data_IF_043677278362
#
_entry.id   IF_043677278362
#
_cell.length_a   1.000
_cell.length_b   1.000
_cell.length_c   1.000
_cell.angle_alpha   90.00
_cell.angle_beta   90.00
_cell.angle_gamma   90.00
#
_symmetry.space_group_name_H-M   'P 1'
#
loop_
_entity.id
_entity.type
_entity.pdbx_description
1 polymer ?
#
# COMPACT_ATOMS: atom_id res chain seq x y z
N UNK A 1 11.82 12.06 11.74
CA UNK A 1 11.81 11.76 13.51
C UNK A 1 9.75 11.93 13.61
N UNK A 2 9.68 11.42 14.55
CA UNK A 2 7.88 11.20 14.74
C UNK A 2 7.83 12.11 16.22
N UNK A 3 6.63 12.42 16.48
CA UNK A 3 6.45 12.70 17.73
C UNK A 3 4.89 13.14 17.95
N UNK A 4 4.63 13.04 19.54
CA UNK A 4 2.82 13.59 19.79
C UNK A 4 2.75 14.82 19.81
N UNK A 5 1.44 15.07 19.60
CA UNK A 5 0.61 16.59 19.62
C UNK A 5 -0.11 16.41 20.48
N UNK A 6 -0.22 16.43 21.96
CA UNK A 6 -1.28 15.99 22.61
C UNK A 6 -1.47 14.44 22.97
N UNK A 7 -2.45 14.04 23.24
CA UNK A 7 -2.86 12.58 22.96
C UNK A 7 -3.54 11.57 21.67
N UNK A 8 -3.97 13.05 21.05
CA UNK A 8 -4.84 12.17 19.82
C UNK A 8 -3.69 12.42 18.06
N UNK A 9 -2.49 13.17 18.15
CA UNK A 9 -1.73 13.76 17.17
C UNK A 9 -0.69 13.27 16.84
N UNK A 10 -0.51 12.39 16.22
CA UNK A 10 0.82 12.05 16.03
C UNK A 10 1.97 12.69 14.72
N UNK A 11 2.58 13.23 14.70
CA UNK A 11 3.77 14.58 13.58
C UNK A 11 4.78 13.29 12.86
N UNK A 12 4.91 13.36 12.21
CA UNK A 12 6.30 13.02 11.63
C UNK A 12 6.69 14.01 10.34
N UNK A 13 8.09 14.07 10.51
CA UNK A 13 8.87 14.85 9.83
C UNK A 13 10.11 14.21 9.42
N UNK A 14 10.69 14.22 8.06
CA UNK A 14 12.01 13.50 7.96
C UNK A 14 12.65 13.87 6.08
N UNK A 15 13.32 13.80 6.28
CA UNK A 15 14.11 13.32 4.87
C UNK A 15 13.73 11.88 4.50
N UNK A 16 13.53 11.58 3.26
CA UNK A 16 13.68 10.24 2.75
C UNK A 16 12.03 9.68 3.29
N UNK A 17 11.42 10.22 3.51
CA UNK A 17 10.06 9.85 4.15
C UNK A 17 9.18 9.81 3.12
N UNK A 18 8.39 8.50 3.42
CA UNK A 18 6.98 8.68 2.30
C UNK A 18 6.03 9.07 2.90
N UNK A 19 5.36 10.40 2.24
CA UNK A 19 4.01 11.07 2.55
C UNK A 19 3.02 9.72 3.30
N UNK A 20 2.49 8.76 2.66
CA UNK A 20 1.77 8.01 3.21
C UNK A 20 1.79 6.84 4.14
N UNK A 21 3.43 7.18 5.17
CA UNK A 21 3.95 6.46 6.05
C UNK A 21 2.99 7.07 7.84
N UNK A 22 2.24 8.41 7.60
CA UNK A 22 1.19 8.22 8.44
C UNK A 22 -0.13 7.97 8.80
N UNK A 23 -0.15 7.03 7.23
CA UNK A 23 -1.90 6.82 6.79
C UNK A 23 -1.71 5.29 7.50
N UNK A 24 -3.15 5.19 7.65
CA UNK A 24 -3.69 4.09 7.89
C UNK A 24 -3.77 2.67 6.78
N UNK A 25 -3.97 1.46 6.74
CA UNK A 25 -3.86 0.47 5.63
C UNK A 25 -5.02 -0.38 6.18
N UNK A 26 -5.92 -0.55 5.98
CA UNK A 26 -7.21 -1.60 6.62
C UNK A 26 -6.79 -2.94 5.78
N UNK A 27 -5.56 -3.30 5.45
CA UNK A 27 -5.20 -4.17 4.75
C UNK A 27 -4.64 -5.79 5.72
N UNK A 28 -5.67 -6.44 5.99
CA UNK A 28 -5.26 -7.91 6.94
C UNK A 28 -4.33 -8.49 6.61
N UNK A 29 -4.10 -8.58 4.91
CA UNK A 29 -3.14 -9.44 3.94
C UNK A 29 -1.65 -8.99 4.19
N UNK A 30 -0.88 -10.54 4.54
CA UNK A 30 0.89 -10.09 4.83
C UNK A 30 1.18 -10.72 3.26
N UNK A 31 1.84 -9.63 2.44
CA UNK A 31 1.93 -9.86 1.28
C UNK A 31 3.21 -10.84 1.17
N UNK A 32 3.61 -11.74 0.10
CA UNK A 32 4.86 -12.89 0.00
C UNK A 32 5.93 -11.51 -1.10
N UNK A 33 4.81 -10.94 -1.96
CA UNK A 33 5.65 -10.44 -2.65
C UNK A 33 5.82 -8.34 -2.25
N UNK A 34 6.07 -7.16 -2.52
CA UNK A 34 5.72 -6.10 -2.13
C UNK A 34 4.41 -5.48 -3.06
N UNK A 35 4.43 -5.86 -4.38
CA UNK A 35 3.32 -5.54 -5.26
C UNK A 35 1.75 -6.02 -4.43
N UNK A 36 1.54 -7.17 -3.81
CA UNK A 36 0.24 -7.66 -3.73
C UNK A 36 0.24 -7.51 -1.98
N UNK A 37 1.66 -6.39 -1.29
CA UNK A 37 1.57 -6.43 0.24
C UNK A 37 0.93 -4.61 -0.19
N UNK A 38 0.50 -4.04 -0.91
CA UNK A 38 0.27 -2.62 -1.11
C UNK A 38 -1.45 -3.12 -1.17
N UNK A 39 -2.08 -4.47 -1.25
CA UNK A 39 -3.46 -4.73 -1.40
C UNK A 39 -3.87 -3.64 -2.20
N UNK A 40 -3.89 -4.06 -3.79
CA UNK A 40 -4.16 -3.18 -4.68
C UNK A 40 -4.34 -1.35 -4.94
N UNK A 41 -3.62 -0.60 -3.95
CA UNK A 41 -3.58 0.23 -4.01
C UNK A 41 -1.75 0.79 -3.83
N UNK A 42 -1.66 1.25 -5.09
CA UNK A 42 0.39 1.50 -5.54
C UNK A 42 0.55 2.65 -5.79
N UNK A 43 -0.89 3.78 -5.16
CA UNK A 43 -0.43 4.97 -5.33
C UNK A 43 -0.81 5.67 -4.05
N UNK A 44 -2.02 5.69 -4.12
CA UNK A 44 -2.50 6.65 -2.82
C UNK A 44 -2.35 6.48 -1.87
N UNK A 45 -2.23 5.20 -1.10
CA UNK A 45 -1.54 4.78 0.21
C UNK A 45 0.02 4.87 -0.07
N UNK A 46 0.35 4.84 -0.86
CA UNK A 46 1.62 4.59 -1.42
C UNK A 46 2.81 5.76 -1.86
N UNK A 47 2.13 6.79 -1.48
CA UNK A 47 2.50 8.03 -1.94
C UNK A 47 4.10 8.72 -1.24
N UNK A 48 5.24 8.40 -2.13
CA UNK A 48 6.62 9.07 -1.55
C UNK A 48 6.52 10.69 -1.61
N UNK A 49 7.54 10.88 -0.71
CA UNK A 49 8.23 12.44 -0.43
C UNK A 49 9.59 12.64 -0.04
N UNK A 50 10.19 13.31 -0.62
CA UNK A 50 11.63 13.21 -0.42
C UNK A 50 12.14 13.81 0.79
N UNK A 51 11.44 15.30 1.34
CA UNK A 51 10.99 15.80 2.38
C UNK A 51 9.99 15.95 2.86
N UNK A 52 9.94 15.39 3.97
CA UNK A 52 7.81 15.02 4.15
C UNK A 52 7.64 15.62 5.70
N UNK A 53 6.60 16.19 5.43
CA UNK A 53 5.77 16.54 6.54
C UNK A 53 4.47 16.25 6.87
N UNK A 54 3.76 15.60 7.72
CA UNK A 54 2.51 14.56 7.84
C UNK A 54 2.11 14.67 9.15
N UNK A 55 1.15 14.42 9.72
CA UNK A 55 0.25 14.03 10.28
C UNK A 55 -0.82 12.94 10.53
N UNK A 56 -1.02 12.29 11.93
CA UNK A 56 -2.35 11.40 11.48
C UNK A 56 -2.75 11.79 13.10
N UNK A 57 -4.43 12.09 13.14
CA UNK A 57 -5.11 12.37 14.52
C UNK A 57 -6.09 10.82 14.70
N UNK A 58 -5.79 10.52 15.36
CA UNK A 58 -6.84 9.13 16.47
C UNK A 58 -7.79 10.29 17.16
N UNK A 59 -9.33 10.05 16.50
CA UNK A 59 -10.45 10.27 17.10
C UNK A 59 -10.93 9.00 18.50
N UNK A 60 -10.11 8.33 18.79
CA UNK A 60 -10.09 7.39 20.00
C UNK A 60 -11.52 6.62 19.99
N UNK A 61 -11.81 6.28 18.48
CA UNK A 61 -13.14 5.14 18.36
C UNK A 61 -13.08 4.17 17.40
N UNK A 62 -11.54 4.21 16.89
CA UNK A 62 -11.27 3.87 15.97
C UNK A 62 -11.16 4.19 14.51
N UNK A 63 -11.92 5.32 13.83
CA UNK A 63 -11.46 6.14 13.31
C UNK A 63 -10.42 7.41 13.12
N UNK A 64 -9.40 7.21 12.27
CA UNK A 64 -8.38 7.75 12.41
C UNK A 64 -8.08 8.91 11.06
N UNK A 65 -7.84 10.22 10.74
CA UNK A 65 -7.72 10.72 9.54
C UNK A 65 -5.90 11.31 9.45
N UNK A 66 -5.47 11.19 8.22
CA UNK A 66 -3.90 11.58 8.10
C UNK A 66 -4.09 12.47 7.17
N UNK A 67 -3.17 13.40 7.20
CA UNK A 67 -2.38 14.30 6.29
C UNK A 67 -1.14 14.45 5.48
N UNK A 68 -0.36 14.54 5.05
CA UNK A 68 0.89 14.96 4.54
C UNK A 68 0.85 15.70 3.41
N UNK A 69 2.11 16.29 3.24
CA UNK A 69 2.87 17.13 1.90
C UNK A 69 4.59 16.92 2.16
N UNK A 70 4.91 16.47 0.89
CA UNK A 70 6.36 16.03 0.81
C UNK A 70 6.73 16.54 -0.80
N UNK A 71 7.83 16.62 -1.03
CA UNK A 71 8.59 17.47 -2.06
C UNK A 71 10.39 17.24 -2.18
N UNK A 72 10.73 17.52 -3.60
CA UNK A 72 12.12 17.13 -3.68
C UNK A 72 12.79 18.13 -2.62
N UNK A 73 14.07 17.59 -2.78
CA UNK A 73 14.84 18.43 -1.43
C UNK A 73 15.53 19.97 -2.10
N UNK A 74 15.36 20.10 -2.79
CA UNK A 74 15.52 22.11 -3.30
C UNK A 74 14.30 22.28 -3.81
N UNK A 75 13.48 21.85 -3.42
CA UNK A 75 11.78 22.52 -3.45
C UNK A 75 10.83 22.69 -3.43
N UNK A 76 10.64 22.37 -1.67
CA UNK A 76 9.34 21.94 -1.16
C UNK A 76 8.39 23.13 -0.96
N UNK A 77 7.47 23.34 -1.49
CA UNK A 77 6.67 24.24 -2.17
C UNK A 77 7.09 24.81 -3.18
N UNK A 78 7.42 24.85 -3.91
CA UNK A 78 8.26 25.71 -5.31
C UNK A 78 7.11 25.71 -6.68
N UNK A 79 7.40 26.63 -7.08
CA UNK A 79 6.83 25.85 -8.57
C UNK A 79 7.31 25.01 -9.31
N UNK A 80 8.82 24.83 -9.41
CA UNK A 80 9.52 24.49 -9.91
C UNK A 80 10.28 23.21 -10.19
N UNK A 81 9.82 22.61 -8.53
CA UNK A 81 10.05 21.07 -8.77
C UNK A 81 8.55 20.13 -8.03
N UNK A 82 9.08 18.35 -8.24
CA UNK A 82 7.82 17.85 -7.82
C UNK A 82 7.38 17.84 -6.58
N UNK A 83 6.35 18.52 -5.90
CA UNK A 83 5.57 18.27 -5.02
C UNK A 83 4.54 17.11 -5.20
N UNK A 84 4.23 16.48 -3.89
CA UNK A 84 3.33 15.54 -3.50
C UNK A 84 2.20 16.31 -2.46
N UNK A 85 1.09 15.34 -2.25
CA UNK A 85 0.45 15.76 -0.63
C UNK A 85 -1.00 14.46 -0.89
N UNK A 86 -0.96 14.31 0.46
CA UNK A 86 -1.68 13.22 0.37
C UNK A 86 -2.86 12.99 1.70
N UNK A 87 -3.88 12.63 1.66
CA UNK A 87 -5.05 12.64 2.42
C UNK A 87 -5.25 10.71 2.89
N UNK A 88 -5.70 10.40 3.94
CA UNK A 88 -5.81 9.37 4.34
C UNK A 88 -7.04 9.58 5.46
N UNK A 89 -8.21 8.89 5.67
CA UNK A 89 -9.25 8.00 6.34
C UNK A 89 -9.46 6.94 6.98
N UNK A 90 -9.51 6.48 7.80
CA UNK A 90 -9.67 4.96 8.55
C UNK A 90 -10.17 4.76 9.17
N UNK A 91 -11.12 3.38 9.08
CA UNK A 91 -11.81 3.12 10.28
C UNK A 91 -11.66 1.18 10.43
N UNK A 92 -11.03 0.95 11.88
CA UNK A 92 -10.84 0.01 12.36
C UNK A 92 -12.19 -0.46 13.19
N UNK A 93 -13.03 -1.53 13.05
CA UNK A 93 -14.06 -2.41 13.49
C UNK A 93 -13.31 -3.22 14.54
N UNK A 94 -13.96 -4.09 15.20
CA UNK A 94 -13.99 -5.07 15.74
C UNK A 94 -13.50 -6.58 14.74
N UNK A 95 -14.15 -6.65 13.49
CA UNK A 95 -13.94 -7.74 12.64
C UNK A 95 -13.61 -7.16 11.47
N UNK A 96 -13.54 -5.88 11.07
CA UNK A 96 -13.22 -5.11 9.89
C UNK A 96 -12.59 -3.80 10.07
N UNK A 97 -12.09 -3.37 8.88
CA UNK A 97 -11.34 -2.49 8.46
C UNK A 97 -11.27 -1.73 7.38
N UNK A 98 -11.62 -0.33 6.70
CA UNK A 98 -12.14 0.05 6.03
C UNK A 98 -10.79 1.58 6.15
N UNK A 99 -9.91 1.46 4.85
CA UNK A 99 -9.39 2.67 4.67
C UNK A 99 -9.66 3.56 2.97
N UNK A 100 -9.44 4.71 3.15
CA UNK A 100 -9.59 5.61 2.23
C UNK A 100 -8.52 6.24 1.65
N UNK A 101 -7.79 6.23 0.67
CA UNK A 101 -6.50 7.29 0.63
C UNK A 101 -6.81 8.32 -0.79
N UNK A 102 -6.05 9.65 -0.44
CA UNK A 102 -6.27 10.42 -1.63
C UNK A 102 -4.75 11.00 -1.87
N UNK A 103 -4.22 11.21 -3.40
CA UNK A 103 -2.92 11.38 -3.53
C UNK A 103 -2.57 12.28 -4.87
N UNK A 104 -2.41 13.34 -4.74
CA UNK A 104 -1.90 14.08 -5.72
C UNK A 104 -0.16 14.22 -6.23
N UNK A 105 0.64 14.20 -6.48
CA UNK A 105 1.81 13.76 -7.66
C UNK A 105 1.92 14.79 -8.54
N UNK A 106 2.72 15.58 -8.14
CA UNK A 106 2.98 16.65 -9.67
C UNK A 106 4.61 15.71 -10.44
N UNK A 107 4.53 15.47 -11.74
CA UNK A 107 5.57 15.05 -11.87
C UNK A 107 6.71 15.89 -12.51
N UNK A 108 7.72 15.73 -12.17
CA UNK A 108 9.10 16.81 -12.07
C UNK A 108 9.15 16.38 -14.01
N UNK A 109 9.15 17.88 -14.81
CA UNK A 109 9.28 17.78 -15.99
C UNK A 109 10.39 17.51 -16.49
N UNK A 110 10.93 16.36 -16.71
CA UNK A 110 12.54 16.20 -17.43
C UNK A 110 12.18 17.85 -19.04
N UNK A 111 13.47 18.20 -18.43
CA UNK A 111 14.02 19.60 -19.76
C UNK A 111 13.47 19.83 -20.70
N UNK A 112 12.34 21.07 -20.51
CA UNK A 112 11.27 21.50 -21.39
C UNK A 112 10.23 20.79 -21.86
N UNK A 113 9.67 20.35 -20.82
CA UNK A 113 8.20 19.39 -20.77
C UNK A 113 7.16 20.44 -20.14
N UNK A 114 5.93 19.81 -20.32
CA UNK A 114 4.69 20.58 -19.56
C UNK A 114 4.66 19.28 -18.27
N UNK A 115 4.78 20.15 -17.34
CA UNK A 115 4.57 19.01 -15.60
C UNK A 115 2.87 18.79 -15.82
N UNK A 116 2.86 17.46 -15.23
CA UNK A 116 1.38 16.71 -14.68
C UNK A 116 1.47 16.24 -13.94
N UNK A 117 0.19 16.74 -13.29
CA UNK A 117 -0.48 16.12 -11.92
C UNK A 117 -1.06 14.86 -12.23
N UNK A 118 -0.54 14.42 -11.50
CA UNK A 118 -1.21 12.69 -11.04
C UNK A 118 -2.28 13.06 -10.37
N UNK A 119 -2.92 11.96 -9.92
CA UNK A 119 -4.32 11.87 -8.94
C UNK A 119 -4.57 10.25 -8.82
N UNK A 120 -4.35 10.20 -7.58
CA UNK A 120 -5.20 8.85 -7.46
C UNK A 120 -5.81 8.92 -6.14
N UNK A 121 -6.59 7.87 -6.14
CA UNK A 121 -7.35 7.21 -5.43
C UNK A 121 -7.31 5.77 -4.81
N UNK A 122 -7.71 5.07 -3.23
CA UNK A 122 -7.37 3.97 -3.16
C UNK A 122 -8.19 3.49 -1.94
N UNK A 123 -9.01 2.41 -2.19
CA UNK A 123 -9.76 2.40 -1.12
C UNK A 123 -9.03 0.55 -0.69
N UNK A 124 -9.02 0.31 0.20
CA UNK A 124 -8.39 -0.99 0.83
C UNK A 124 -9.84 -1.44 2.07
N UNK A 125 -9.96 -2.14 2.52
CA UNK A 125 -11.29 -3.05 2.72
C UNK A 125 -10.67 -4.28 3.59
N UNK A 126 -10.96 -4.75 4.77
CA UNK A 126 -10.53 -5.99 5.31
C UNK A 126 -11.68 -6.76 6.52
N UNK A 127 -11.99 -8.00 6.31
CA UNK A 127 -12.66 -8.62 7.41
C UNK A 127 -12.22 -9.74 7.85
N UNK A 128 -12.35 -9.95 9.61
CA UNK A 128 -11.66 -10.96 10.07
C UNK A 128 -12.77 -12.10 10.49
N UNK A 129 -12.41 -13.04 10.91
CA UNK A 129 -13.42 -14.30 10.99
C UNK A 129 -13.12 -14.33 12.28
N UNK A 130 -13.99 -14.98 13.38
CA UNK A 130 -14.48 -15.36 14.61
C UNK A 130 -14.37 -17.12 13.98
N UNK A 131 -13.47 -17.58 14.57
CA UNK A 131 -13.36 -19.14 14.12
C UNK A 131 -12.96 -20.06 12.59
N UNK A 132 -12.61 -21.07 12.93
CA UNK A 132 -12.39 -21.43 11.59
C UNK A 132 -11.47 -21.26 10.94
N UNK A 133 -10.97 -22.03 9.56
CA UNK A 133 -9.70 -21.72 9.27
C UNK A 133 -9.26 -20.85 8.26
N UNK A 134 -10.26 -20.17 7.74
CA UNK A 134 -10.14 -18.82 6.92
C UNK A 134 -9.96 -17.83 8.07
N UNK A 135 -9.17 -17.01 8.15
CA UNK A 135 -9.17 -15.66 9.46
C UNK A 135 -9.49 -14.60 8.93
N UNK A 136 -8.97 -14.11 7.45
CA UNK A 136 -9.42 -12.86 7.41
C UNK A 136 -9.50 -12.44 5.50
N UNK A 137 -10.47 -11.85 5.38
CA UNK A 137 -10.04 -11.59 3.80
C UNK A 137 -9.54 -9.94 4.04
N UNK A 138 -9.11 -9.67 2.67
CA UNK A 138 -8.64 -8.26 2.04
C UNK A 138 -9.22 -7.75 0.77
N UNK A 139 -9.31 -6.72 0.57
CA UNK A 139 -9.87 -6.42 -0.90
C UNK A 139 -9.49 -5.10 -0.92
N UNK A 140 -8.93 -4.64 -2.05
CA UNK A 140 -8.88 -2.98 -2.50
C UNK A 140 -8.41 -3.00 -3.87
N UNK A 141 -8.30 -1.50 -3.78
CA UNK A 141 -8.78 -0.69 -5.55
C UNK A 141 -7.78 0.50 -5.60
N UNK A 142 -7.25 0.58 -6.57
CA UNK A 142 -6.87 1.69 -6.96
C UNK A 142 -6.87 2.40 -8.10
N UNK A 143 -6.74 3.58 -8.71
CA UNK A 143 -7.01 4.55 -9.57
C UNK A 143 -6.34 5.91 -9.65
N UNK A 144 -5.91 6.14 -11.15
CA UNK A 144 -5.08 7.17 -11.22
C UNK A 144 -5.27 7.93 -12.58
N UNK A 145 -5.74 8.84 -12.63
CA UNK A 145 -5.59 9.77 -13.69
C UNK A 145 -4.49 10.80 -13.86
N UNK A 146 -3.88 10.81 -14.94
CA UNK A 146 -3.00 12.04 -15.51
C UNK A 146 -3.55 13.03 -16.23
N UNK A 147 -2.66 14.33 -16.03
CA UNK A 147 -3.14 15.57 -16.82
C UNK A 147 -2.36 15.29 -18.11
N UNK A 148 -3.49 15.34 -18.75
CA UNK A 148 -2.97 15.70 -20.90
C UNK A 148 -3.27 14.37 -20.80
N UNK A 149 -3.41 13.17 -20.00
CA UNK A 149 -3.91 11.54 -20.23
C UNK A 149 -5.29 11.62 -20.99
N UNK A 150 -5.29 10.58 -22.20
CA UNK A 150 -6.64 10.61 -22.82
C UNK A 150 -7.29 9.20 -21.91
N UNK A 151 -6.59 8.31 -20.77
CA UNK A 151 -6.87 6.97 -20.14
C UNK A 151 -6.23 6.96 -18.78
N UNK A 152 -7.50 7.03 -18.33
CA UNK A 152 -7.35 6.10 -16.75
C UNK A 152 -6.74 5.33 -16.58
N UNK A 153 -6.12 5.04 -15.14
CA UNK A 153 -5.56 3.92 -14.91
C UNK A 153 -6.10 3.10 -13.59
N UNK A 154 -5.87 2.08 -13.58
CA UNK A 154 -6.78 1.28 -12.33
C UNK A 154 -5.85 -0.19 -11.53
N UNK A 155 -6.10 -0.65 -10.64
CA UNK A 155 -5.78 -1.82 -9.91
C UNK A 155 -6.47 -2.44 -9.12
N UNK A 156 -6.34 -3.37 -8.87
CA UNK A 156 -7.14 -4.06 -7.76
C UNK A 156 -6.56 -5.47 -7.27
N UNK A 157 -6.80 -5.94 -5.83
CA UNK A 157 -6.31 -6.79 -5.05
C UNK A 157 -6.81 -7.26 -4.37
N UNK A 158 -7.13 -8.91 -4.17
CA UNK A 158 -8.03 -9.70 -3.16
C UNK A 158 -6.77 -10.75 -2.65
N UNK A 159 -7.15 -10.88 -1.63
CA UNK A 159 -6.31 -11.90 -0.48
C UNK A 159 -7.05 -12.66 0.63
N UNK A 160 -6.52 -13.74 0.97
CA UNK A 160 -7.28 -14.93 1.84
C UNK A 160 -5.94 -15.15 2.90
N UNK A 161 -6.06 -15.20 3.94
CA UNK A 161 -5.33 -15.77 5.02
C UNK A 161 -6.27 -16.58 5.66
N UNK A 162 -5.53 -17.66 6.27
CA UNK A 162 -5.59 -18.77 6.80
C UNK A 162 -5.01 -18.85 8.08
N UNK A 163 -4.84 -19.15 9.54
CA UNK A 163 -4.43 -19.27 10.54
C UNK A 163 -5.15 -20.91 10.84
N UNK A 164 -3.91 -21.27 12.08
CA UNK A 164 -4.23 -22.81 12.47
C UNK A 164 -3.90 -23.65 11.18
N UNK A 165 -3.39 -23.82 10.16
CA UNK A 165 -2.66 -24.62 8.96
C UNK A 165 -1.66 -25.42 9.88
N UNK A 166 -1.90 -26.19 10.39
CA UNK A 166 -0.52 -27.40 11.66
C UNK A 166 -0.41 -26.21 12.32
N UNK A 167 1.06 -25.82 12.49
CA UNK A 167 1.46 -24.71 13.37
C UNK A 167 1.61 -23.88 12.38
N UNK A 168 1.35 -23.22 11.56
CA UNK A 168 1.63 -22.23 10.77
C UNK A 168 0.52 -21.43 9.96
N UNK A 169 0.29 -20.67 9.04
CA UNK A 169 -0.22 -19.73 8.45
C UNK A 169 0.05 -19.75 6.88
N UNK A 170 -1.16 -20.06 6.01
CA UNK A 170 -1.34 -19.85 4.74
C UNK A 170 -1.89 -18.32 3.93
N UNK A 171 -1.20 -17.50 3.11
CA UNK A 171 -1.72 -16.51 2.63
C UNK A 171 -1.68 -17.08 1.28
N UNK A 172 -3.04 -16.50 0.78
CA UNK A 172 -3.17 -16.54 -0.69
C UNK A 172 -3.84 -15.30 -1.51
N UNK A 173 -3.48 -14.71 -3.27
CA UNK A 173 -3.33 -13.59 -3.32
C UNK A 173 -3.69 -13.42 -4.30
N UNK A 174 -4.59 -12.69 -5.10
CA UNK A 174 -4.45 -11.91 -6.87
C UNK A 174 -4.73 -11.12 -6.82
N UNK A 175 -3.76 -9.91 -7.53
CA UNK A 175 -4.21 -8.59 -7.76
C UNK A 175 -3.22 -8.53 -9.39
N UNK A 176 -3.81 -6.95 -9.69
CA UNK A 176 -2.73 -6.20 -10.30
C UNK A 176 -1.47 -6.09 -10.17
N UNK A 177 -0.25 -6.36 -11.62
CA UNK A 177 0.74 -5.86 -11.22
C UNK A 177 1.12 -4.40 -10.84
N UNK A 178 0.80 -3.58 -10.34
CA UNK A 178 0.74 -2.10 -10.39
C UNK A 178 -0.49 -1.59 -11.00
N UNK A 179 -0.59 -0.20 -11.67
CA UNK A 179 -1.67 0.28 -12.11
C UNK A 179 -1.33 0.11 -13.74
N UNK A 180 -2.45 -0.62 -13.96
CA UNK A 180 -2.57 -0.80 -15.79
C UNK A 180 -3.95 0.74 -16.27
N UNK A 181 -3.55 0.58 -17.26
CA UNK A 181 -4.55 1.94 -18.32
C UNK A 181 -5.72 0.84 -18.46
N UNK A 182 -7.10 1.56 -18.33
CA UNK A 182 -7.87 1.25 -18.72
C UNK A 182 -8.03 0.28 -19.40
N UNK A 183 -7.74 0.63 -21.16
CA UNK A 183 -7.49 0.62 -22.43
C UNK A 183 -6.36 -0.42 -22.58
N UNK A 184 -5.77 -1.06 -21.59
CA UNK A 184 -4.52 -1.95 -21.77
C UNK A 184 -4.97 -3.42 -21.37
N UNK A 185 -4.37 -4.47 -21.64
CA UNK A 185 -4.64 -5.97 -20.77
C UNK A 185 -3.66 -5.45 -19.37
N UNK A 186 -3.93 -5.78 -17.87
CA UNK A 186 -3.39 -6.48 -17.27
C UNK A 186 -2.48 -7.31 -16.91
N UNK A 187 -1.56 -6.75 -16.47
CA UNK A 187 -0.50 -7.92 -16.10
C UNK A 187 -0.70 -8.12 -14.68
N UNK A 188 -1.10 -9.87 -14.28
CA UNK A 188 -1.68 -10.18 -13.32
C UNK A 188 -0.49 -10.98 -12.25
N UNK A 189 -0.27 -10.52 -11.20
CA UNK A 189 0.39 -11.51 -10.24
C UNK A 189 -0.63 -12.17 -9.10
N UNK A 190 0.08 -13.45 -8.92
CA UNK A 190 -0.65 -14.59 -7.83
C UNK A 190 0.55 -15.05 -7.12
N UNK A 191 0.29 -14.80 -5.95
CA UNK A 191 0.61 -15.52 -4.73
C UNK A 191 0.46 -16.71 -4.09
N UNK A 192 1.05 -17.70 -3.09
CA UNK A 192 0.67 -18.44 -2.55
C UNK A 192 1.82 -18.75 -1.46
N UNK A 193 1.61 -18.50 0.02
CA UNK A 193 2.65 -18.89 1.28
C UNK A 193 2.27 -19.62 1.73
N UNK A 194 3.04 -20.29 2.60
CA UNK A 194 2.77 -20.82 3.98
C UNK A 194 4.36 -20.07 5.55
N UNK A 195 3.26 -19.59 5.90
CA UNK A 195 4.66 -18.96 7.28
C UNK A 195 4.77 -20.11 8.38
N UNK A 196 5.61 -20.23 9.27
CA UNK A 196 5.19 -20.96 10.55
C UNK A 196 6.55 -20.72 11.20
N UNK A 197 6.60 -20.32 12.85
CA UNK A 197 7.24 -20.09 13.72
C UNK A 197 8.32 -21.19 14.23
N UNK A 198 9.41 -21.12 13.78
CA UNK A 198 10.47 -22.16 14.22
C UNK A 198 10.36 -22.29 15.98
N UNK A 199 10.81 -21.03 16.55
CA UNK A 199 10.55 -20.70 18.02
C UNK A 199 10.58 -19.01 18.13
N UNK A 200 10.41 -18.74 19.37
CA UNK A 200 10.04 -17.55 20.06
C UNK A 200 10.52 -16.27 19.18
N UNK A 201 11.99 -16.40 18.66
CA UNK A 201 12.61 -15.48 18.06
C UNK A 201 13.07 -15.61 16.32
N UNK A 202 12.00 -16.69 15.76
CA UNK A 202 12.50 -17.05 14.76
C UNK A 202 11.27 -17.46 13.91
N UNK A 203 11.10 -17.02 12.55
CA UNK A 203 9.81 -17.50 11.74
C UNK A 203 10.65 -17.44 10.44
N UNK A 204 9.63 -18.65 9.50
CA UNK A 204 10.03 -19.01 8.37
C UNK A 204 8.93 -19.13 7.09
N UNK A 205 8.65 -18.24 6.30
CA UNK A 205 8.13 -18.15 5.11
C UNK A 205 8.63 -18.71 3.62
N UNK A 206 7.55 -19.52 3.56
CA UNK A 206 8.28 -20.36 2.11
C UNK A 206 6.62 -20.30 0.93
N UNK A 207 7.01 -19.56 -0.41
CA UNK A 207 5.69 -19.24 -1.09
C UNK A 207 6.82 -19.04 -2.47
N UNK A 208 5.19 -19.24 -3.62
CA UNK A 208 5.71 -19.04 -4.93
C UNK A 208 4.51 -17.79 -5.46
N UNK A 209 5.23 -17.11 -6.52
CA UNK A 209 4.24 -16.55 -6.71
C UNK A 209 4.58 -16.63 -8.76
N UNK A 210 3.44 -16.23 -9.06
CA UNK A 210 2.92 -16.00 -10.84
C UNK A 210 3.04 -15.02 -11.54
N UNK A 211 3.85 -13.87 -12.00
CA UNK A 211 3.67 -12.95 -12.54
C UNK A 211 3.14 -13.05 -14.27
N UNK A 212 2.24 -12.80 -14.69
CA UNK A 212 1.94 -12.45 -16.23
C UNK A 212 2.66 -11.20 -16.25
N UNK A 213 3.00 -11.44 -17.97
CA UNK A 213 3.76 -9.79 -18.34
C UNK A 213 3.34 -9.99 -19.90
N UNK A 214 2.01 -8.88 -19.90
CA UNK A 214 1.56 -8.57 -21.45
C UNK A 214 2.34 -8.42 -22.76
N UNK A 215 3.77 -7.56 -22.44
CA UNK A 215 4.78 -7.07 -22.46
C UNK A 215 6.08 -7.54 -23.14
N UNK A 216 6.66 -9.03 -22.25
CA UNK A 216 7.27 -9.63 -22.23
C UNK A 216 6.88 -11.42 -21.85
N UNK A 217 7.80 -12.35 -20.80
CA UNK A 217 7.95 -13.40 -20.33
C UNK A 217 7.41 -13.49 -19.67
N UNK A 218 6.42 -14.37 -18.96
CA UNK A 218 5.73 -14.50 -17.58
C UNK A 218 7.02 -14.74 -16.54
N UNK A 219 6.84 -14.84 -15.27
CA UNK A 219 7.99 -15.12 -14.62
C UNK A 219 7.51 -15.76 -13.36
N UNK A 220 7.92 -16.95 -12.72
CA UNK A 220 7.39 -17.88 -11.84
C UNK A 220 8.72 -18.21 -10.76
N UNK A 221 8.49 -17.60 -9.86
CA UNK A 221 9.52 -17.60 -8.61
C UNK A 221 9.11 -18.56 -7.09
N UNK A 222 10.22 -18.72 -6.81
CA UNK A 222 9.91 -19.01 -5.28
C UNK A 222 10.60 -18.22 -3.89
N UNK A 223 9.92 -18.47 -2.70
CA UNK A 223 10.67 -17.01 -2.15
C UNK A 223 10.85 -18.10 -0.82
N UNK A 224 12.00 -17.42 -0.23
CA UNK A 224 12.24 -18.64 0.86
C UNK A 224 12.58 -16.92 2.20
N UNK A 225 12.04 -16.84 2.83
CA UNK A 225 11.89 -15.69 3.93
C UNK A 225 12.09 -16.26 5.58
N UNK A 226 13.66 -15.76 6.23
CA UNK A 226 13.33 -15.94 7.16
C UNK A 226 14.24 -14.80 8.44
N UNK A 227 12.76 -14.82 9.46
CA UNK A 227 13.00 -13.57 9.90
C UNK A 227 13.29 -14.02 11.73
N UNK A 228 14.31 -12.79 12.04
CA UNK A 228 14.31 -12.80 13.72
C UNK A 228 14.03 -11.48 14.17
N UNK A 229 13.33 -12.40 15.47
CA UNK A 229 13.06 -11.12 16.41
C UNK A 229 14.51 -10.83 17.63
N UNK A 230 14.28 -10.26 18.10
CA UNK A 230 15.22 -9.98 18.96
C UNK A 230 15.48 -8.53 20.37
#
# INVERSE_FOLDING_TARGET
YTFPVGDKLTMKVGDSLKISKNFDNACAYSGLTDELGHCGDHKAHQVDGDVTVGGQYDFGNGFTMAAGIGGSADGLVTKEDSSAYGLNAAYSGDNYGISVAYANVEAATASGGTKADSTYWGVIGSYSFDGGPLSSVSIGYGTGETEGSSTDSSSWFAGLMFDEVGPGKVGLAAGTDGLHANNATEDMLYEAYYSYDINDGMSQTLGVYYQENNSGTDETGVVAVTSFSF
#
